data_IF_014121166354
#
_entry.id   IF_014121166354
#
_cell.length_a   1.000
_cell.length_b   1.000
_cell.length_c   1.000
_cell.angle_alpha   90.00
_cell.angle_beta   90.00
_cell.angle_gamma   90.00
#
_symmetry.space_group_name_H-M   'P 1'
#
loop_
_entity.id
_entity.type
_entity.pdbx_description
1 polymer ?
#
# COMPACT_ATOMS: atom_id res chain seq x y z
N UNK A 1 37.06 -12.88 12.09
CA UNK A 1 36.86 -12.06 10.75
C UNK A 1 35.68 -11.29 11.44
N UNK A 2 35.87 -10.05 11.50
CA UNK A 2 34.93 -9.46 11.70
C UNK A 2 33.75 -9.24 10.16
N UNK A 3 32.44 -9.57 10.53
CA UNK A 3 31.37 -9.21 9.90
C UNK A 3 31.15 -8.02 9.17
N UNK A 4 31.56 -8.29 7.42
CA UNK A 4 31.73 -7.55 6.73
C UNK A 4 30.23 -7.24 5.94
N UNK A 5 29.10 -7.78 6.37
CA UNK A 5 28.07 -7.86 6.03
C UNK A 5 27.19 -6.00 5.48
N UNK A 6 27.09 -5.82 5.03
CA UNK A 6 26.55 -3.82 4.27
C UNK A 6 25.63 -4.09 5.15
N UNK A 7 25.62 -2.83 6.03
CA UNK A 7 24.30 -2.80 7.07
C UNK A 7 23.14 -2.21 5.76
N UNK A 8 22.02 -2.77 6.17
CA UNK A 8 20.81 -2.75 5.65
C UNK A 8 20.36 -0.96 5.12
N UNK A 9 20.46 -0.93 3.73
CA UNK A 9 20.15 0.42 2.96
C UNK A 9 18.69 0.83 3.66
N UNK A 10 19.07 1.89 4.53
CA UNK A 10 17.71 2.62 4.87
C UNK A 10 16.69 3.89 4.29
N UNK A 11 15.83 3.87 4.13
CA UNK A 11 15.03 4.78 3.14
C UNK A 11 14.34 5.58 3.96
N UNK A 12 14.35 7.16 3.83
CA UNK A 12 13.96 7.96 4.76
C UNK A 12 12.94 9.28 3.61
N UNK A 13 11.59 9.77 4.15
CA UNK A 13 10.89 10.48 3.37
C UNK A 13 9.98 10.30 2.20
N UNK A 14 9.59 10.79 1.95
CA UNK A 14 8.87 10.71 0.78
C UNK A 14 9.65 11.57 -0.68
N UNK A 15 9.83 11.41 -1.62
CA UNK A 15 10.36 11.53 -3.00
C UNK A 15 8.66 11.63 -3.81
N UNK A 16 9.13 13.05 -4.37
CA UNK A 16 8.24 13.77 -5.65
C UNK A 16 7.70 12.23 -6.55
N UNK A 17 8.49 11.51 -6.87
CA UNK A 17 8.31 9.65 -7.44
C UNK A 17 7.05 9.52 -6.86
N UNK A 18 7.45 9.28 -5.53
CA UNK A 18 6.19 8.59 -4.35
C UNK A 18 5.06 9.33 -4.31
N UNK A 19 5.12 10.87 -4.19
CA UNK A 19 4.08 11.58 -3.91
C UNK A 19 2.99 11.32 -5.63
N UNK A 20 4.01 11.19 -6.69
CA UNK A 20 3.75 11.10 -8.17
C UNK A 20 2.29 9.50 -8.23
N UNK A 21 3.27 8.69 -7.41
CA UNK A 21 2.79 7.44 -7.30
C UNK A 21 1.26 6.55 -6.73
N UNK A 22 1.45 7.80 -5.23
CA UNK A 22 0.34 7.96 -4.81
C UNK A 22 -0.67 8.81 -5.15
N UNK A 23 -0.80 9.54 -6.06
CA UNK A 23 -1.31 10.57 -6.93
C UNK A 23 -2.37 9.34 -7.82
N UNK A 24 -1.72 8.64 -8.93
CA UNK A 24 -1.99 8.21 -9.49
C UNK A 24 -2.60 6.70 -9.08
N UNK A 25 -2.26 6.37 -7.91
CA UNK A 25 -3.07 4.97 -7.23
C UNK A 25 -4.35 5.65 -7.14
N UNK A 26 -4.44 6.64 -5.78
CA UNK A 26 -5.76 7.46 -5.58
C UNK A 26 -6.34 8.00 -6.89
N UNK A 27 -6.09 8.47 -7.82
CA UNK A 27 -6.90 8.46 -9.14
C UNK A 27 -7.54 7.18 -9.72
N UNK A 28 -6.57 5.97 -9.97
CA UNK A 28 -7.15 4.54 -10.13
C UNK A 28 -7.84 4.27 -9.28
N UNK A 29 -7.83 4.46 -7.85
CA UNK A 29 -9.52 4.46 -6.98
C UNK A 29 -10.33 5.06 -7.21
N UNK A 30 -10.78 6.28 -8.12
CA UNK A 30 -11.85 7.07 -8.36
C UNK A 30 -12.17 6.63 -9.42
N UNK A 31 -11.81 6.14 -10.57
CA UNK A 31 -11.94 6.17 -11.68
C UNK A 31 -12.25 4.66 -11.55
N UNK A 32 -12.18 3.53 -10.95
CA UNK A 32 -12.70 2.23 -10.48
C UNK A 32 -13.60 2.30 -9.69
N UNK A 33 -14.56 3.38 -8.89
CA UNK A 33 -15.59 3.42 -8.19
C UNK A 33 -16.52 3.83 -9.45
N UNK A 34 -15.99 4.33 -10.40
CA UNK A 34 -17.16 5.48 -11.51
C UNK A 34 -18.05 4.03 -12.62
N UNK A 35 -17.55 3.31 -12.52
CA UNK A 35 -18.34 2.30 -13.78
C UNK A 35 -18.93 1.02 -13.33
N UNK A 36 -19.82 0.95 -12.96
CA UNK A 36 -20.86 -0.20 -12.66
C UNK A 36 -21.03 -0.42 -10.80
N UNK A 37 -21.83 0.42 -10.57
CA UNK A 37 -22.40 0.63 -8.85
C UNK A 37 -23.25 -0.51 -9.04
N UNK A 38 -23.57 -1.70 -8.66
CA UNK A 38 -24.68 -2.50 -8.76
C UNK A 38 -25.30 -2.64 -7.51
N UNK A 39 -26.60 -2.12 -7.58
CA UNK A 39 -27.48 -1.86 -5.81
C UNK A 39 -28.01 -3.24 -5.63
N UNK A 40 -26.97 -3.70 -4.69
CA UNK A 40 -27.74 -5.06 -4.16
C UNK A 40 -28.15 -4.59 -2.50
N UNK A 41 -28.06 -3.45 -2.01
CA UNK A 41 -28.69 -3.54 -0.57
C UNK A 41 -27.99 -1.79 -0.52
N UNK A 42 -27.46 -1.72 1.17
CA UNK A 42 -27.14 -0.36 1.88
C UNK A 42 -25.61 -0.21 1.27
N UNK A 43 -25.32 -1.33 1.00
CA UNK A 43 -23.24 -1.30 0.14
C UNK A 43 -23.72 -1.76 -1.39
N UNK A 44 -23.63 -0.88 -2.37
CA UNK A 44 -23.38 -1.07 -3.63
C UNK A 44 -22.15 -1.82 -3.80
N UNK A 45 -22.07 -3.15 -4.96
CA UNK A 45 -20.94 -3.92 -5.81
C UNK A 45 -20.49 -2.96 -6.74
N UNK A 46 -18.80 -2.92 -6.60
CA UNK A 46 -18.33 -2.05 -7.08
C UNK A 46 -17.08 -2.49 -7.52
N UNK A 47 -16.07 -2.22 -8.36
CA UNK A 47 -14.89 -2.39 -8.64
C UNK A 47 -13.59 -1.22 -8.09
N UNK A 48 -14.46 -1.29 -7.41
CA UNK A 48 -13.56 0.24 -6.52
C UNK A 48 -12.51 -0.29 -5.10
N UNK A 49 -12.83 -1.75 -4.75
CA UNK A 49 -11.98 -2.47 -3.81
C UNK A 49 -11.27 -3.21 -4.90
N UNK A 50 -10.98 -3.51 -6.16
CA UNK A 50 -9.72 -3.90 -6.28
C UNK A 50 -8.64 -3.08 -6.71
N UNK A 51 -8.90 -1.58 -6.46
CA UNK A 51 -7.94 -0.58 -6.42
C UNK A 51 -7.25 -0.58 -4.70
N UNK A 52 -8.31 -1.06 -4.22
CA UNK A 52 -7.67 -1.22 -2.45
C UNK A 52 -6.50 -2.21 -2.63
N UNK A 53 -6.73 -3.26 -3.33
CA UNK A 53 -6.05 -4.32 -2.93
C UNK A 53 -5.02 -4.05 -4.16
N UNK A 54 -5.19 -3.65 -4.76
CA UNK A 54 -4.05 -3.24 -6.08
C UNK A 54 -2.53 -2.33 -5.71
N UNK A 55 -3.21 -1.52 -5.02
CA UNK A 55 -2.48 -0.09 -5.12
C UNK A 55 -1.18 -1.30 -3.57
N UNK A 56 -1.22 -1.47 -2.47
CA UNK A 56 -0.37 -1.77 -1.79
C UNK A 56 -0.09 -2.92 -2.11
N UNK A 57 -0.61 -4.09 -2.77
CA UNK A 57 0.25 -5.14 -3.75
C UNK A 57 1.47 -4.20 -4.54
N UNK A 58 0.79 -3.35 -5.43
CA UNK A 58 2.17 -2.52 -6.29
C UNK A 58 3.33 -1.97 -5.51
N UNK A 59 2.74 -1.20 -4.82
CA UNK A 59 3.55 0.20 -3.79
C UNK A 59 3.86 -0.01 -2.90
N UNK A 60 3.68 -1.49 -1.84
CA UNK A 60 3.96 -1.77 -0.65
C UNK A 60 3.31 -0.82 0.15
N UNK A 61 3.21 -0.98 1.73
CA UNK A 61 2.53 -0.67 3.14
C UNK A 61 2.43 0.77 2.66
N UNK A 62 3.92 1.54 3.11
CA UNK A 62 3.30 2.54 2.95
C UNK A 62 2.96 3.56 1.41
N UNK A 63 3.26 3.60 0.65
CA UNK A 63 2.58 4.19 -0.72
C UNK A 63 1.08 3.50 -1.49
N UNK A 64 0.72 2.74 -0.60
CA UNK A 64 -0.66 2.03 -1.00
C UNK A 64 -1.84 2.50 -0.45
N UNK A 65 -1.13 2.42 1.12
CA UNK A 65 -1.92 3.26 2.21
C UNK A 65 -2.36 4.44 2.40
N UNK A 66 -1.30 5.12 1.65
CA UNK A 66 -1.19 6.65 1.57
C UNK A 66 -1.85 6.92 0.08
N UNK A 67 -1.85 6.43 -0.56
CA UNK A 67 -2.98 6.05 -2.24
C UNK A 67 -4.76 6.14 -1.29
N UNK A 68 -4.51 5.20 -0.27
CA UNK A 68 -6.09 4.67 -0.05
C UNK A 68 -6.66 6.32 0.60
N UNK A 69 -5.48 6.72 1.54
CA UNK A 69 -5.92 7.78 2.51
C UNK A 69 -5.93 8.82 1.90
N UNK A 70 -5.08 9.26 0.67
CA UNK A 70 -5.52 10.31 -0.37
C UNK A 70 -6.60 10.25 -0.88
N UNK A 71 -7.46 9.82 -1.49
CA UNK A 71 -8.66 9.31 -1.85
C UNK A 71 -9.36 9.79 -1.15
N UNK A 72 -9.45 9.03 -0.11
CA UNK A 72 -10.61 9.11 1.08
C UNK A 72 -10.04 10.67 1.79
N UNK A 73 -9.17 11.08 1.48
CA UNK A 73 -9.13 12.74 2.13
C UNK A 73 -9.95 13.80 0.81
N UNK A 74 -9.80 13.17 -0.42
CA UNK A 74 -10.35 13.92 -1.38
C UNK A 74 -12.13 13.34 -1.19
N UNK A 75 -12.49 12.49 -1.10
CA UNK A 75 -13.90 12.15 -1.00
C UNK A 75 -14.06 13.37 0.50
N UNK A 76 -13.59 13.04 1.40
CA UNK A 76 -13.80 13.39 2.43
C UNK A 76 -14.28 15.26 2.20
N UNK A 77 -13.16 15.77 1.55
CA UNK A 77 -12.90 17.47 1.21
C UNK A 77 -14.10 17.31 -0.09
N UNK A 78 -14.96 16.69 -0.36
CA UNK A 78 -16.68 16.76 -1.06
C UNK A 78 -16.38 16.09 -2.86
N UNK A 79 -15.35 15.95 -2.75
CA UNK A 79 -14.94 15.35 -4.25
C UNK A 79 -16.16 13.96 -4.46
N UNK A 80 -16.88 14.04 -6.05
CA UNK A 80 -18.13 13.03 -5.91
C UNK A 80 -17.16 11.84 -6.61
N UNK A 81 -15.98 11.37 -5.24
CA UNK A 81 -15.53 10.27 -6.27
C UNK A 81 -15.42 8.76 -5.76
N UNK A 82 -16.95 8.61 -4.91
CA UNK A 82 -17.67 7.31 -4.39
C UNK A 82 -18.51 6.86 -5.31
N UNK A 83 -19.27 5.54 -5.67
CA UNK A 83 -20.43 5.16 -6.72
C UNK A 83 -21.55 5.74 -6.50
N UNK A 84 -21.91 6.09 -7.44
CA UNK A 84 -23.07 7.13 -7.76
C UNK A 84 -22.72 8.38 -7.68
N UNK A 85 -21.68 9.07 -7.62
CA UNK A 85 -20.99 10.61 -7.16
C UNK A 85 -21.28 11.06 -5.99
N UNK A 86 -21.22 9.82 -4.98
CA UNK A 86 -21.07 10.41 -3.65
C UNK A 86 -19.70 10.87 -2.72
N UNK A 87 -19.38 12.01 -2.07
CA UNK A 87 -18.76 12.68 -1.92
C UNK A 87 -18.70 13.28 -0.28
N UNK A 88 -18.16 14.24 0.29
CA UNK A 88 -18.09 14.75 1.47
C UNK A 88 -18.44 13.57 3.07
N UNK A 89 -18.77 14.21 3.51
CA UNK A 89 -18.79 13.78 5.11
C UNK A 89 -19.90 12.26 5.66
N UNK A 90 -21.21 12.33 4.30
CA UNK A 90 -22.13 11.54 4.50
C UNK A 90 -22.06 10.44 4.43
N UNK A 91 -20.97 9.40 3.71
CA UNK A 91 -20.42 8.37 3.33
C UNK A 91 -19.48 7.78 4.29
N UNK A 92 -18.98 8.43 5.12
CA UNK A 92 -17.96 8.31 5.97
C UNK A 92 -19.11 7.48 7.65
N UNK A 93 -20.07 8.45 7.66
CA UNK A 93 -21.13 8.20 8.64
C UNK A 93 -22.25 7.31 8.25
N UNK A 94 -22.14 6.85 7.45
CA UNK A 94 -23.34 5.60 6.53
C UNK A 94 -22.67 4.66 6.85
N UNK A 95 -23.36 3.71 6.05
CA UNK A 95 -23.58 2.14 6.40
C UNK A 95 -22.61 1.56 5.90
N UNK A 96 -21.82 2.52 4.94
CA UNK A 96 -20.63 2.08 4.07
C UNK A 96 -19.27 2.48 5.16
N UNK A 97 -19.34 3.11 6.28
CA UNK A 97 -18.09 4.24 6.88
C UNK A 97 -17.11 3.00 7.44
N UNK A 98 -17.42 1.62 7.89
CA UNK A 98 -16.36 0.92 8.58
C UNK A 98 -15.73 0.00 7.84
N UNK A 99 -16.18 0.14 6.07
CA UNK A 99 -15.56 -0.45 5.11
C UNK A 99 -14.30 0.85 4.61
N UNK A 100 -14.70 2.03 4.63
CA UNK A 100 -13.68 3.00 4.49
C UNK A 100 -12.29 2.95 5.83
N UNK A 101 -13.06 2.59 6.76
CA UNK A 101 -11.80 2.21 7.93
C UNK A 101 -11.35 0.88 7.60
N UNK A 102 -11.95 -0.19 7.06
CA UNK A 102 -11.27 -1.58 6.56
C UNK A 102 -10.36 -1.21 5.41
N UNK A 103 -10.54 -0.30 4.65
CA UNK A 103 -9.50 -0.34 3.15
C UNK A 103 -8.62 0.13 3.49
N UNK A 104 -8.39 1.15 4.69
CA UNK A 104 -6.78 1.88 4.92
C UNK A 104 -5.99 0.36 6.04
N UNK A 105 -6.74 -0.03 6.70
CA UNK A 105 -6.64 -1.07 7.56
C UNK A 105 -5.66 -2.22 6.55
N UNK A 106 -6.53 -2.93 5.91
CA UNK A 106 -6.39 -3.63 5.03
C UNK A 106 -5.05 -3.46 3.47
N UNK A 107 -4.75 -2.02 3.25
CA UNK A 107 -4.20 -1.50 2.50
C UNK A 107 -2.92 -2.01 2.99
N UNK A 108 -2.63 -1.64 4.33
CA UNK A 108 -1.30 -1.57 5.30
C UNK A 108 -1.03 -3.25 5.41
N UNK A 109 -2.02 -3.77 5.79
CA UNK A 109 -1.90 -5.84 6.09
C UNK A 109 -1.39 -6.03 4.80
N UNK A 110 -1.71 -5.69 3.60
CA UNK A 110 -1.96 -6.50 1.74
C UNK A 110 -0.20 -5.73 1.96
N UNK A 111 0.05 -4.39 1.95
CA UNK A 111 1.57 -4.19 2.23
C UNK A 111 2.50 -4.76 2.91
N UNK A 112 2.24 -4.71 4.10
CA UNK A 112 3.04 -5.64 4.93
C UNK A 112 3.55 -6.95 4.92
N UNK A 113 2.40 -7.70 5.20
CA UNK A 113 2.58 -9.00 4.31
C UNK A 113 3.37 -9.19 3.03
N UNK A 114 3.17 -8.48 2.17
CA UNK A 114 3.94 -8.81 0.73
C UNK A 114 5.04 -8.07 1.24
N UNK A 115 5.47 -7.14 1.80
CA UNK A 115 7.54 -7.01 2.59
C UNK A 115 7.82 -7.81 2.62
N UNK A 116 6.76 -8.28 3.88
CA UNK A 116 7.48 -9.34 4.73
C UNK A 116 8.04 -10.59 4.31
N UNK A 117 6.95 -11.35 3.70
CA UNK A 117 6.70 -12.55 3.53
C UNK A 117 7.07 -12.80 1.69
N UNK A 118 7.39 -12.27 0.58
CA UNK A 118 7.54 -11.98 -0.25
C UNK A 118 8.57 -11.25 -1.11
N UNK A 119 10.00 -11.96 -1.18
CA UNK A 119 11.03 -11.43 -1.17
C UNK A 119 10.92 -10.97 -2.88
N UNK A 120 10.30 -11.80 -3.53
CA UNK A 120 9.95 -11.26 -5.04
C UNK A 120 8.33 -11.70 -5.05
N UNK A 121 7.60 -11.09 -5.57
CA UNK A 121 6.01 -11.41 -5.78
C UNK A 121 5.60 -11.99 -6.66
N UNK A 122 4.62 -12.88 -6.07
CA UNK A 122 4.11 -13.84 -6.78
C UNK A 122 2.58 -14.07 -6.35
N UNK A 123 1.89 -15.59 -7.22
CA UNK A 123 0.40 -14.72 -8.33
C UNK A 123 -0.29 -15.37 -6.43
N UNK A 124 0.18 -16.49 -6.06
CA UNK A 124 -0.44 -17.16 -5.34
C UNK A 124 -0.06 -16.53 -3.68
N UNK A 125 1.17 -16.27 -3.06
CA UNK A 125 1.31 -15.36 -2.38
C UNK A 125 0.41 -13.72 -2.12
N UNK A 126 0.59 -13.23 -3.16
CA UNK A 126 -0.22 -12.21 -4.03
C UNK A 126 -2.04 -12.07 -3.34
N UNK A 127 -2.79 -13.12 -3.73
CA UNK A 127 -3.97 -13.54 -3.89
C UNK A 127 -4.11 -14.04 -2.21
N UNK A 128 -3.43 -14.49 -1.86
CA UNK A 128 -3.78 -14.57 0.02
C UNK A 128 -3.82 -14.25 0.55
N UNK A 129 -2.57 -12.35 -0.19
CA UNK A 129 -2.57 -11.46 1.36
C UNK A 129 -3.81 -10.76 0.75
N UNK A 130 -4.01 -10.90 -0.07
CA UNK A 130 -5.43 -9.84 -0.89
C UNK A 130 -6.78 -10.03 -0.21
N UNK A 131 -6.85 -11.63 -0.24
CA UNK A 131 -8.01 -12.29 0.82
C UNK A 131 -7.96 -11.70 2.05
N UNK A 132 -6.75 -11.99 2.78
CA UNK A 132 -6.35 -11.63 4.20
C UNK A 132 -6.79 -10.02 4.21
N UNK A 133 -6.12 -8.73 3.38
CA UNK A 133 -5.88 -7.91 3.83
C UNK A 133 -7.66 -7.16 3.09
N UNK A 134 -7.81 -7.52 1.72
CA UNK A 134 -8.41 -6.68 1.32
C UNK A 134 -9.96 -7.34 1.18
N UNK A 135 -10.42 -8.37 2.12
CA UNK A 135 -11.62 -8.85 2.21
C UNK A 135 -11.68 -9.43 3.72
N UNK A 136 -10.82 -9.74 4.12
CA UNK A 136 -11.32 -10.08 5.65
C UNK A 136 -10.65 -9.03 6.80
N UNK A 137 -9.88 -7.80 6.46
CA UNK A 137 -10.28 -7.13 7.28
C UNK A 137 -10.56 -6.24 6.97
N UNK A 138 -11.24 -6.09 6.02
CA UNK A 138 -12.38 -5.12 4.80
C UNK A 138 -13.73 -5.14 5.81
N UNK A 139 -13.74 -6.38 5.44
CA UNK A 139 -15.19 -7.20 6.38
C UNK A 139 -15.04 -6.99 7.83
N UNK A 140 -13.80 -7.02 8.71
CA UNK A 140 -13.75 -7.05 10.11
C UNK A 140 -14.02 -5.97 10.30
N UNK A 141 -13.74 -4.63 9.74
CA UNK A 141 -14.31 -3.62 10.15
C UNK A 141 -15.84 -2.70 9.49
N UNK A 142 -16.21 -3.56 8.28
CA UNK A 142 -17.36 -3.29 7.81
C UNK A 142 -18.47 -3.68 8.35
N UNK A 143 -18.65 -4.90 8.48
CA UNK A 143 -19.50 -5.76 9.00
C UNK A 143 -20.13 -5.47 10.23
N UNK A 144 -19.34 -5.40 11.38
CA UNK A 144 -19.72 -4.67 12.59
C UNK A 144 -20.81 -3.44 12.85
N UNK A 145 -19.57 -2.78 11.88
CA UNK A 145 -20.39 -0.82 11.51
C UNK A 145 -21.87 -1.41 10.48
N UNK A 146 -21.88 -1.61 9.69
CA UNK A 146 -23.24 -1.73 8.72
C UNK A 146 -24.18 -2.32 10.02
N UNK A 147 -23.54 -3.40 10.62
CA UNK A 147 -25.20 -4.28 11.72
C UNK A 147 -25.18 -2.77 12.99
N UNK A 148 -24.47 -2.31 13.23
CA UNK A 148 -24.81 -0.92 14.53
C UNK A 148 -25.29 0.01 13.74
N UNK A 149 -24.80 0.36 12.41
CA UNK A 149 -25.76 1.88 11.54
C UNK A 149 -27.23 1.29 11.67
N UNK A 150 -27.85 -0.08 10.56
CA UNK A 150 -28.82 -0.54 10.03
C UNK A 150 -29.43 -0.98 11.55
N UNK A 151 -29.10 -1.14 12.72
CA UNK A 151 -29.63 -1.94 13.75
C UNK A 151 -29.51 -3.55 13.36
N UNK A 152 -29.40 -3.93 12.38
CA UNK A 152 -29.62 -5.64 12.22
C UNK A 152 -28.96 -6.41 12.55
N UNK A 153 -29.04 -7.72 13.35
CA UNK A 153 -28.34 -8.94 13.89
C UNK A 153 -26.85 -9.03 12.79
N UNK A 154 -25.76 -8.78 13.70
CA UNK A 154 -24.53 -9.26 12.95
C UNK A 154 -24.48 -10.20 12.22
N UNK A 155 -25.29 -11.50 12.54
CA UNK A 155 -25.02 -12.71 12.02
C UNK A 155 -25.73 -12.45 10.28
N UNK A 156 -26.89 -11.90 10.77
CA UNK A 156 -27.70 -11.68 9.06
C UNK A 156 -26.74 -10.57 8.20
N UNK A 157 -26.36 -9.22 8.93
CA UNK A 157 -25.45 -8.78 8.03
C UNK A 157 -24.17 -9.42 7.65
N UNK A 158 -23.56 -10.16 7.82
CA UNK A 158 -22.40 -11.37 7.70
C UNK A 158 -22.92 -12.29 6.44
N UNK A 159 -24.18 -12.96 6.46
CA UNK A 159 -24.71 -13.62 5.47
C UNK A 159 -25.53 -12.69 4.40
N UNK A 160 -25.83 -11.47 4.96
CA UNK A 160 -25.85 -10.98 3.20
C UNK A 160 -25.05 -10.03 3.07
N UNK A 161 -23.90 -9.97 3.47
CA UNK A 161 -22.66 -9.56 2.78
C UNK A 161 -21.99 -10.85 1.67
N UNK A 162 -22.07 -11.93 2.00
CA UNK A 162 -21.75 -13.08 1.54
C UNK A 162 -21.80 -12.61 -0.28
N UNK A 163 -23.23 -12.17 -0.74
CA UNK A 163 -23.43 -11.93 -1.83
C UNK A 163 -22.31 -11.44 -2.52
N UNK A 164 -21.06 -10.81 -2.23
CA UNK A 164 -19.96 -9.90 -2.42
C UNK A 164 -19.13 -10.86 -2.62
N UNK A 165 -18.76 -11.80 -1.90
CA UNK A 165 -17.63 -12.39 -1.65
C UNK A 165 -17.03 -12.80 -3.02
N UNK A 166 -17.86 -14.04 -4.25
CA UNK A 166 -17.51 -14.32 -4.95
C UNK A 166 -16.67 -13.67 -5.86
N UNK A 167 -17.44 -12.08 -5.99
CA UNK A 167 -17.05 -10.93 -6.54
C UNK A 167 -15.50 -10.30 -6.20
N UNK A 168 -15.20 -10.14 -5.11
CA UNK A 168 -14.15 -10.23 -3.83
C UNK A 168 -13.24 -11.08 -4.35
N UNK A 169 -13.46 -12.53 -4.39
CA UNK A 169 -12.53 -13.07 -4.67
C UNK A 169 -11.77 -13.14 -5.79
N UNK A 170 -12.71 -12.54 -7.27
CA UNK A 170 -11.90 -12.25 -8.45
C UNK A 170 -10.89 -11.33 -8.69
N UNK A 171 -11.77 -10.45 -7.87
CA UNK A 171 -10.77 -9.04 -7.84
C UNK A 171 -9.54 -9.45 -7.01
N UNK A 172 -9.38 -10.19 -6.22
CA UNK A 172 -8.42 -10.79 -5.22
C UNK A 172 -7.08 -11.27 -6.36
N UNK A 173 -7.78 -12.11 -7.12
CA UNK A 173 -7.01 -12.50 -8.08
C UNK A 173 -6.61 -12.05 -9.47
N UNK A 174 -7.43 -11.09 -9.47
CA UNK A 174 -7.15 -10.13 -10.34
C UNK A 174 -6.05 -9.58 -10.24
N UNK A 175 -6.41 -8.53 -9.02
CA UNK A 175 -5.19 -7.76 -8.23
C UNK A 175 -3.67 -8.33 -8.46
N UNK A 176 -3.66 -9.67 -7.80
CA UNK A 176 -2.26 -10.59 -7.64
C UNK A 176 -1.65 -10.70 -8.88
N UNK A 177 -2.66 -11.09 -10.01
CA UNK A 177 -2.06 -11.35 -11.33
C UNK A 177 -1.69 -9.99 -11.96
N UNK A 178 -2.13 -8.83 -11.46
CA UNK A 178 -1.73 -7.44 -12.27
C UNK A 178 -0.39 -7.06 -11.89
N UNK A 179 -0.29 -7.47 -10.38
CA UNK A 179 0.94 -7.31 -9.45
C UNK A 179 2.10 -8.00 -9.29
N UNK A 180 1.47 -8.75 -9.73
CA UNK A 180 2.84 -10.24 -9.81
C UNK A 180 3.67 -9.57 -11.42
N UNK A 181 2.74 -9.23 -13.17
CA UNK A 181 3.03 -8.67 -14.14
C UNK A 181 4.23 -7.68 -14.26
N UNK A 182 3.45 -6.33 -12.68
CA UNK A 182 4.12 -5.17 -12.45
C UNK A 182 5.26 -5.39 -11.60
N UNK A 183 5.25 -6.25 -11.26
CA UNK A 183 6.70 -6.44 -10.50
C UNK A 183 7.65 -7.34 -11.02
N UNK A 184 7.26 -7.94 -12.38
CA UNK A 184 7.80 -8.79 -13.28
C UNK A 184 8.85 -7.58 -14.64
N UNK A 185 7.67 -6.83 -14.84
CA UNK A 185 8.32 -5.69 -15.94
C UNK A 185 8.61 -4.48 -15.29
N UNK A 186 8.62 -4.06 -13.95
CA UNK A 186 8.96 -2.87 -13.88
C UNK A 186 9.78 -2.99 -11.91
N UNK A 187 10.17 -3.43 -11.68
CA UNK A 187 10.79 -3.57 -10.08
C UNK A 187 10.57 -1.98 -9.52
N UNK A 188 9.79 -2.15 -8.82
CA UNK A 188 9.13 -0.54 -8.22
C UNK A 188 10.05 -0.29 -7.12
N UNK A 189 10.86 0.78 -7.08
CA UNK A 189 11.85 0.84 -5.85
C UNK A 189 11.24 1.14 -4.62
N UNK A 190 12.39 0.99 -3.48
CA UNK A 190 11.42 1.22 -2.46
C UNK A 190 10.99 2.41 -1.95
N UNK A 191 9.86 2.79 -1.26
CA UNK A 191 9.48 4.29 -0.96
C UNK A 191 10.52 5.04 -0.61
N UNK A 192 11.17 6.84 -0.41
CA UNK A 192 12.49 7.27 0.19
C UNK A 192 13.34 6.92 -0.55
N UNK A 193 14.19 8.32 0.10
CA UNK A 193 15.43 8.30 -0.77
C UNK A 193 16.67 7.18 0.43
N UNK A 194 17.54 6.60 -0.24
CA UNK A 194 18.88 6.04 0.38
C UNK A 194 19.46 6.79 1.33
N UNK A 195 19.57 6.67 2.31
CA UNK A 195 20.12 7.27 3.17
C UNK A 195 21.65 6.63 3.38
N UNK A 196 22.60 6.78 2.65
CA UNK A 196 24.02 6.23 2.84
C UNK A 196 24.40 6.93 4.63
N UNK A 197 25.05 6.07 4.99
CA UNK A 197 25.55 6.27 6.07
C UNK A 197 26.84 7.05 6.33
N UNK A 198 27.39 7.97 6.78
CA UNK A 198 28.65 8.79 6.53
C UNK A 198 29.39 7.51 7.10
N UNK A 199 30.85 7.52 6.42
CA UNK A 199 31.63 6.43 7.01
C UNK A 199 31.62 6.76 8.44
N UNK A 200 31.75 5.24 9.10
CA UNK A 200 31.59 5.21 10.90
C UNK A 200 33.56 6.34 10.95
N UNK A 201 33.61 7.28 11.70
CA UNK A 201 34.17 8.21 12.18
C UNK A 201 36.04 7.31 12.65
N UNK A 202 35.68 6.05 12.38
CA UNK A 202 37.10 5.31 12.53
C UNK A 202 37.90 4.69 11.13
N UNK A 203 36.42 4.53 10.11
CA UNK A 203 36.91 4.36 8.60
C UNK A 203 37.88 5.96 8.28
N UNK A 204 36.55 7.14 8.79
CA UNK A 204 37.20 8.44 8.59
C UNK A 204 38.65 8.51 8.86
N UNK A 205 39.05 8.20 10.05
CA UNK A 205 40.22 8.26 10.36
C UNK A 205 41.34 7.21 9.81
N UNK A 206 41.16 6.46 9.64
CA UNK A 206 42.12 5.65 8.63
C UNK A 206 41.87 6.03 7.47
N UNK A 207 41.07 6.37 6.62
CA UNK A 207 41.78 6.54 5.31
C UNK A 207 42.07 8.10 5.11
N UNK A 208 42.04 9.31 6.40
CA UNK A 208 42.67 10.48 6.78
C UNK A 208 44.21 9.76 7.01
N UNK A 209 44.36 9.01 8.01
CA UNK A 209 45.70 8.45 7.85
C UNK A 209 46.80 7.50 6.90
N UNK A 210 46.00 7.05 5.94
CA UNK A 210 46.19 6.44 4.86
C UNK A 210 46.65 7.46 3.62
N UNK A 211 46.25 8.39 3.70
CA UNK A 211 46.33 9.77 2.36
C UNK A 211 47.45 10.32 3.14
N UNK A 212 47.63 10.31 4.27
CA UNK A 212 48.99 11.20 5.15
C UNK A 212 49.78 10.57 4.92
N UNK A 213 50.20 9.49 4.72
CA UNK A 213 51.43 8.24 4.98
C UNK A 213 51.39 8.48 3.06
N UNK A 214 50.68 8.42 2.25
CA UNK A 214 50.92 8.33 0.51
C UNK A 214 51.36 9.47 0.38
N UNK A 215 50.99 11.04 0.92
CA UNK A 215 51.53 12.16 0.42
C UNK A 215 52.33 12.32 1.23
N UNK A 216 53.37 11.82 2.21
CA UNK A 216 54.34 11.85 2.78
C UNK A 216 55.74 11.15 1.69
N UNK A 217 55.39 9.88 1.13
CA UNK A 217 56.57 9.18 0.16
C UNK A 217 56.41 9.70 -1.16
N UNK A 218 55.88 10.57 -1.43
CA UNK A 218 55.81 11.68 -3.08
C UNK A 218 56.91 13.02 -3.13
N UNK A 219 57.39 13.36 -1.80
CA UNK A 219 57.82 14.27 -1.67
C UNK A 219 59.49 14.05 -1.73
N UNK A 220 60.28 12.57 -1.64
CA UNK A 220 61.77 12.03 -1.33
C UNK A 220 62.34 11.46 -2.75
N UNK A 221 61.71 11.91 -4.00
CA UNK A 221 62.12 11.44 -5.14
C UNK A 221 62.22 12.35 -6.34
N UNK A 222 63.22 13.17 -5.52
CA UNK A 222 63.60 14.92 -6.76
C UNK A 222 64.81 15.06 -6.04
N UNK A 223 66.15 14.56 -5.93
CA UNK A 223 67.37 15.05 -6.00
C UNK A 223 68.31 13.93 -6.48
#
# INVERSE_FOLDING_TARGET
MPDTSPAPARHRGLTARDLALVAVFAALLAVLSMPFAIPVGPVPITLQTLGVMLAPAILGAKRGTLSVLTFLALVLAGLPLLPGGRGGVEPFVGPTGGYMLGWVAGALVIGLLSATFMAKYRFWGGFCFNVVGGIGVVYLFGIPWTAVFTGDALVATLLGVGVFLPGDLVKAALAAAIAAAVHRAYPVPPAGRRVEEAPAAGEAAERAGQNEENGAGTRNGTD
#
